data_IF_773113308930
#
_entry.id   IF_773113308930
#
_cell.length_a   1.000
_cell.length_b   1.000
_cell.length_c   1.000
_cell.angle_alpha   90.00
_cell.angle_beta   90.00
_cell.angle_gamma   90.00
#
_symmetry.space_group_name_H-M   'P 1'
#
loop_
_entity.id
_entity.type
_entity.pdbx_description
1 polymer ?
#
# COMPACT_ATOMS: atom_id res chain seq x y z
N UNK A 1 3.30 50.96 71.36
CA UNK A 1 1.73 50.71 71.20
C UNK A 1 1.85 50.60 69.87
N UNK A 2 0.93 49.05 69.72
CA UNK A 2 -0.44 48.78 70.16
C UNK A 2 -0.78 47.01 70.06
N UNK A 3 -0.64 46.06 70.94
CA UNK A 3 -0.87 45.00 70.75
C UNK A 3 -2.32 44.76 70.38
N UNK A 4 -3.02 43.87 69.08
CA UNK A 4 -4.76 44.15 69.09
C UNK A 4 -4.55 42.05 69.13
N UNK A 5 -5.34 41.71 69.83
CA UNK A 5 -5.55 40.44 70.04
C UNK A 5 -7.36 40.59 69.45
N UNK A 6 -7.35 39.94 68.56
CA UNK A 6 -9.04 39.90 68.13
C UNK A 6 -9.50 38.49 68.36
N UNK A 7 -10.58 38.17 69.64
CA UNK A 7 -11.35 36.80 69.37
C UNK A 7 -12.31 36.69 68.63
N UNK A 8 -12.41 35.32 68.07
CA UNK A 8 -13.85 35.10 67.07
C UNK A 8 -14.07 34.06 67.77
N UNK A 9 -15.19 33.86 68.62
CA UNK A 9 -16.22 33.11 68.79
C UNK A 9 -16.99 32.82 67.93
N UNK A 10 -17.10 31.44 68.10
CA UNK A 10 -17.87 30.34 67.01
C UNK A 10 -19.71 30.82 66.87
N UNK A 11 -20.17 30.61 65.71
CA UNK A 11 -21.76 30.18 65.13
C UNK A 11 -21.11 28.71 64.34
N UNK A 12 -21.68 27.68 63.91
CA UNK A 12 -23.41 27.48 64.59
C UNK A 12 -22.97 25.90 63.71
N UNK A 13 -23.51 25.10 64.15
CA UNK A 13 -23.98 24.14 63.12
C UNK A 13 -25.37 24.03 62.37
N UNK A 14 -24.77 24.00 60.97
CA UNK A 14 -26.09 24.02 59.90
C UNK A 14 -25.83 22.40 59.38
N UNK A 15 -27.63 22.09 59.60
CA UNK A 15 -27.48 20.83 59.04
C UNK A 15 -27.48 20.41 57.51
N UNK A 16 -26.83 19.79 56.80
CA UNK A 16 -26.25 19.39 55.88
C UNK A 16 -27.48 18.58 55.37
N UNK A 17 -28.40 19.16 54.41
CA UNK A 17 -29.47 18.03 53.65
C UNK A 17 -29.12 17.43 52.24
N UNK A 18 -28.46 15.71 52.70
CA UNK A 18 -28.18 15.17 52.39
C UNK A 18 -29.14 14.38 50.93
N UNK A 19 -29.17 14.84 49.33
CA UNK A 19 -29.69 14.59 48.60
C UNK A 19 -29.38 13.45 47.82
N UNK A 20 -29.56 12.33 47.77
CA UNK A 20 -28.67 10.70 47.46
C UNK A 20 -28.91 11.24 45.49
N UNK A 21 -27.85 11.39 45.38
CA UNK A 21 -27.78 11.24 43.80
C UNK A 21 -27.16 9.86 43.78
N UNK A 22 -27.49 8.64 43.73
CA UNK A 22 -26.58 7.31 43.64
C UNK A 22 -26.27 7.51 41.60
N UNK A 23 -24.92 8.05 41.40
CA UNK A 23 -23.48 8.23 40.58
C UNK A 23 -23.34 6.37 40.71
N UNK A 24 -24.10 5.64 39.96
CA UNK A 24 -23.61 4.54 39.42
C UNK A 24 -22.44 4.56 38.39
N UNK A 25 -21.70 4.27 38.45
CA UNK A 25 -20.49 3.80 37.21
C UNK A 25 -19.09 5.17 36.70
N UNK A 26 -18.49 5.44 37.88
CA UNK A 26 -17.30 6.21 37.62
C UNK A 26 -16.27 5.20 37.52
N UNK A 27 -16.12 5.03 35.95
CA UNK A 27 -14.84 4.75 35.31
C UNK A 27 -13.53 5.06 35.84
N UNK A 28 -12.60 4.35 36.72
CA UNK A 28 -11.57 4.27 36.99
C UNK A 28 -10.72 5.19 36.21
N UNK A 29 -9.89 6.73 36.22
CA UNK A 29 -9.38 7.39 35.54
C UNK A 29 -8.10 6.63 35.45
N UNK A 30 -7.54 5.59 34.02
CA UNK A 30 -6.60 5.06 34.40
C UNK A 30 -5.58 6.65 33.68
N UNK A 31 -4.68 6.46 35.05
CA UNK A 31 -4.00 7.76 34.58
C UNK A 31 -2.85 7.65 33.61
N UNK A 32 -2.71 8.64 32.52
CA UNK A 32 -2.43 8.73 31.04
C UNK A 32 -0.52 8.16 31.96
N UNK A 33 -0.49 7.37 30.95
CA UNK A 33 0.96 6.27 30.97
C UNK A 33 1.85 7.86 30.65
N UNK A 34 3.06 8.08 31.73
CA UNK A 34 4.36 8.31 31.51
C UNK A 34 5.40 8.49 30.60
N UNK A 35 5.25 7.80 29.21
CA UNK A 35 5.68 7.24 28.73
C UNK A 35 5.26 8.10 27.13
N UNK A 36 6.63 8.39 26.64
CA UNK A 36 6.33 8.71 24.93
C UNK A 36 5.27 7.80 24.12
N UNK A 37 4.75 6.64 24.84
CA UNK A 37 4.49 6.00 23.83
C UNK A 37 3.06 5.13 24.48
N UNK A 38 1.93 5.05 23.95
CA UNK A 38 1.02 4.21 24.65
C UNK A 38 1.13 2.51 24.52
N UNK A 39 1.41 1.80 25.19
CA UNK A 39 1.17 0.08 25.05
C UNK A 39 0.34 -0.60 25.00
N UNK A 40 0.47 -0.86 23.74
CA UNK A 40 -1.43 -1.65 23.42
C UNK A 40 -2.09 -2.44 24.76
N UNK A 41 -0.71 -3.20 25.28
CA UNK A 41 -0.85 -4.25 26.12
C UNK A 41 -1.49 -4.14 27.60
N UNK A 42 -1.20 -2.89 27.93
CA UNK A 42 -1.40 -1.88 28.72
C UNK A 42 -2.72 -1.84 29.25
N UNK A 43 -3.82 -2.09 28.19
CA UNK A 43 -5.18 -2.01 28.36
C UNK A 43 -5.83 -3.84 28.58
N UNK A 44 -6.82 -3.87 29.53
CA UNK A 44 -7.26 -5.21 29.60
C UNK A 44 -8.69 -6.09 28.44
N UNK A 45 -8.52 -7.14 28.53
CA UNK A 45 -9.93 -7.68 26.93
C UNK A 45 -9.14 -8.03 26.14
N UNK A 46 -10.08 -7.95 24.90
CA UNK A 46 -9.47 -9.07 24.18
C UNK A 46 -8.76 -7.53 22.90
N UNK A 47 -7.89 -8.02 22.15
CA UNK A 47 -6.65 -6.97 20.80
C UNK A 47 -7.97 -6.27 20.46
N UNK A 48 -8.83 -6.17 19.66
CA UNK A 48 -10.33 -5.29 19.54
C UNK A 48 -10.56 -4.27 20.70
N UNK A 49 -10.63 -4.44 22.10
CA UNK A 49 -11.23 -4.01 23.43
C UNK A 49 -10.10 -2.91 23.86
N UNK A 50 -8.82 -3.77 23.14
CA UNK A 50 -7.13 -2.68 23.96
C UNK A 50 -6.86 -1.58 22.47
N UNK A 51 -7.26 -2.08 21.25
CA UNK A 51 -7.08 -1.30 20.43
C UNK A 51 -8.06 0.05 20.55
N UNK A 52 -9.28 -0.40 21.09
CA UNK A 52 -10.29 0.46 20.70
C UNK A 52 -10.23 1.48 22.05
N UNK A 53 -9.85 0.96 22.77
CA UNK A 53 -9.28 2.12 24.48
C UNK A 53 -7.32 2.74 24.02
N UNK A 54 -6.90 2.30 23.49
CA UNK A 54 -5.54 2.95 23.08
C UNK A 54 -5.69 3.88 21.76
N UNK A 55 -6.75 3.41 20.76
CA UNK A 55 -6.92 4.65 19.49
C UNK A 55 -7.71 5.74 20.44
N UNK A 56 -8.57 5.87 21.48
CA UNK A 56 -9.30 6.65 22.73
C UNK A 56 -8.55 7.52 23.36
N UNK A 57 -7.40 7.10 23.87
CA UNK A 57 -6.07 7.66 24.65
C UNK A 57 -5.26 8.37 24.01
N UNK A 58 -4.70 7.33 22.67
CA UNK A 58 -3.92 8.78 21.43
C UNK A 58 -4.84 9.74 21.07
N UNK A 59 -6.26 9.73 20.44
CA UNK A 59 -7.11 10.30 20.23
C UNK A 59 -7.10 11.69 21.49
N UNK A 60 -7.06 11.61 22.05
CA UNK A 60 -7.55 12.07 23.24
C UNK A 60 -5.96 13.29 23.90
N UNK A 61 -4.59 12.68 23.54
CA UNK A 61 -2.96 13.39 24.20
C UNK A 61 -2.75 14.06 23.00
N UNK A 62 -1.98 15.12 23.70
CA UNK A 62 -1.43 16.13 22.79
C UNK A 62 -0.09 16.35 23.47
N UNK A 63 1.13 16.14 22.64
CA UNK A 63 0.70 15.48 21.39
C UNK A 63 0.08 14.54 21.01
N UNK A 64 0.03 14.16 20.32
CA UNK A 64 -0.80 12.66 19.66
C UNK A 64 0.23 11.47 19.73
N UNK A 65 0.20 10.41 20.80
CA UNK A 65 0.86 9.36 21.36
C UNK A 65 0.99 8.39 20.56
N UNK A 66 2.56 7.57 19.92
CA UNK A 66 1.78 6.37 19.01
C UNK A 66 1.67 5.21 19.53
N UNK A 67 0.57 4.48 19.17
CA UNK A 67 0.49 3.16 20.21
C UNK A 67 1.47 2.07 19.42
N UNK A 68 1.86 1.24 21.19
CA UNK A 68 2.88 0.83 20.39
C UNK A 68 2.55 -1.01 20.51
N UNK A 69 2.91 -1.85 19.50
CA UNK A 69 2.18 -2.89 19.50
C UNK A 69 3.28 -4.29 20.25
N UNK A 70 3.40 -5.07 20.95
CA UNK A 70 4.08 -5.84 21.28
C UNK A 70 4.73 -7.00 20.30
N UNK A 71 5.47 -7.84 20.58
CA UNK A 71 6.31 -8.89 19.54
C UNK A 71 5.29 -10.16 20.20
N UNK A 72 3.95 -9.96 19.47
CA UNK A 72 3.22 -11.42 20.40
C UNK A 72 2.12 -11.52 18.65
N UNK A 73 1.52 -12.91 18.44
CA UNK A 73 0.19 -12.58 17.55
C UNK A 73 -0.68 -11.76 18.42
N UNK A 74 -1.23 -10.84 17.39
CA UNK A 74 -2.45 -9.94 17.37
C UNK A 74 -3.81 -10.43 16.47
N UNK A 75 -4.84 -10.19 16.72
CA UNK A 75 -6.01 -10.47 16.23
C UNK A 75 -7.09 -9.10 16.28
N UNK A 76 -7.31 -8.27 15.36
CA UNK A 76 -8.21 -7.32 14.93
C UNK A 76 -9.17 -7.68 14.07
N UNK A 77 -10.91 -7.46 14.66
CA UNK A 77 -11.79 -8.22 13.30
C UNK A 77 -12.46 -6.78 13.26
N UNK A 78 -12.23 -5.46 14.01
CA UNK A 78 -13.28 -4.33 13.95
C UNK A 78 -12.46 -3.12 13.36
N UNK A 79 -13.66 -2.57 12.14
CA UNK A 79 -12.98 -1.96 11.67
C UNK A 79 -12.97 0.31 12.05
N UNK A 80 -11.56 0.46 11.96
CA UNK A 80 -11.01 1.56 12.82
C UNK A 80 -10.83 2.94 12.28
N UNK A 81 -11.94 3.72 12.58
CA UNK A 81 -11.78 4.99 12.01
C UNK A 81 -10.59 5.89 12.16
N UNK A 82 -9.70 6.18 10.91
CA UNK A 82 -8.54 6.93 11.05
C UNK A 82 -8.76 8.11 11.55
N UNK A 83 -7.80 8.91 12.21
CA UNK A 83 -8.09 10.37 12.66
C UNK A 83 -6.59 11.16 12.37
N UNK A 84 -6.07 12.29 12.50
CA UNK A 84 -5.07 12.83 11.93
C UNK A 84 -3.67 12.78 13.22
N UNK A 85 -2.52 12.43 13.39
CA UNK A 85 -1.94 12.05 13.72
C UNK A 85 -1.92 10.71 14.23
N UNK A 86 -2.40 9.68 14.08
CA UNK A 86 -2.76 8.58 14.31
C UNK A 86 -1.31 7.19 13.86
N UNK A 87 -0.72 7.28 15.07
CA UNK A 87 0.46 6.28 14.29
C UNK A 87 0.35 4.87 15.31
N UNK A 88 0.59 3.69 14.93
CA UNK A 88 0.46 2.70 15.32
C UNK A 88 1.67 1.84 15.06
N UNK A 89 2.32 1.84 16.03
CA UNK A 89 3.68 1.13 15.89
C UNK A 89 4.31 -0.52 16.28
N UNK A 90 5.09 -1.08 15.30
CA UNK A 90 5.19 -2.56 15.78
C UNK A 90 6.54 -2.12 16.63
N UNK A 91 7.37 -3.35 17.29
CA UNK A 91 8.29 -3.46 18.58
C UNK A 91 9.80 -3.28 17.12
N UNK A 92 9.58 -3.52 16.32
CA UNK A 92 11.14 -4.00 15.87
C UNK A 92 11.08 -3.13 14.66
N UNK A 93 12.65 -3.11 14.01
CA UNK A 93 12.61 -2.23 12.74
C UNK A 93 13.52 -3.21 12.24
N UNK A 94 13.66 -3.47 10.66
CA UNK A 94 13.78 -4.87 10.05
C UNK A 94 12.84 -5.69 9.12
N UNK A 95 12.88 -6.31 8.29
CA UNK A 95 12.31 -7.18 7.53
C UNK A 95 11.35 -8.10 8.33
N UNK A 96 9.89 -7.89 7.46
CA UNK A 96 9.14 -8.38 8.77
C UNK A 96 8.60 -9.65 8.03
N UNK A 97 9.27 -9.86 7.54
CA UNK A 97 8.77 -11.42 6.33
C UNK A 97 8.31 -12.49 7.58
N UNK A 98 7.02 -13.41 7.10
CA UNK A 98 6.65 -14.23 7.80
C UNK A 98 7.68 -15.61 7.76
N UNK A 99 7.89 -15.77 6.35
CA UNK A 99 9.04 -16.93 6.24
C UNK A 99 10.48 -17.04 7.00
N UNK A 100 10.86 -15.99 7.87
CA UNK A 100 11.48 -16.09 8.44
C UNK A 100 11.12 -15.84 10.10
N UNK A 101 9.86 -16.30 10.73
CA UNK A 101 9.54 -16.72 11.60
C UNK A 101 10.24 -17.61 12.31
N UNK A 102 10.16 -17.79 13.24
CA UNK A 102 11.05 -18.57 13.99
C UNK A 102 12.66 -19.19 13.80
N UNK A 103 13.28 -18.68 12.55
CA UNK A 103 14.56 -18.87 12.30
C UNK A 103 15.71 -17.99 13.47
N UNK A 104 16.56 -18.85 14.40
CA UNK A 104 17.56 -18.21 15.11
C UNK A 104 17.96 -17.46 14.59
N UNK A 105 17.86 -16.24 15.48
CA UNK A 105 18.61 -14.68 15.05
C UNK A 105 17.69 -13.57 14.37
N UNK A 106 16.52 -14.26 14.28
CA UNK A 106 15.59 -13.54 13.46
C UNK A 106 15.16 -12.45 14.59
N UNK A 107 14.60 -11.44 14.60
CA UNK A 107 13.63 -10.38 15.66
C UNK A 107 12.66 -10.87 15.51
N UNK A 108 12.26 -11.00 16.65
CA UNK A 108 10.83 -11.51 17.24
C UNK A 108 9.64 -10.54 16.81
N UNK A 109 8.68 -11.09 16.10
CA UNK A 109 8.24 -10.53 14.62
C UNK A 109 6.26 -10.01 15.76
N UNK A 110 5.93 -8.50 15.10
CA UNK A 110 4.53 -8.68 15.33
C UNK A 110 3.82 -8.80 14.21
N UNK A 111 2.93 -9.80 14.41
CA UNK A 111 2.17 -10.26 13.59
C UNK A 111 0.71 -10.07 13.96
N UNK A 112 0.22 -9.53 13.07
CA UNK A 112 -1.42 -8.98 13.15
C UNK A 112 -2.39 -9.54 12.49
N UNK A 113 -3.18 -10.64 12.66
CA UNK A 113 -4.29 -11.28 11.46
C UNK A 113 -5.15 -10.00 11.98
N UNK A 114 -5.49 -9.56 10.59
CA UNK A 114 -6.50 -8.79 10.30
C UNK A 114 -8.02 -10.05 9.65
N UNK A 115 -9.18 -9.60 10.30
CA UNK A 115 -10.21 -10.47 10.22
C UNK A 115 -11.45 -9.55 9.61
N UNK A 116 -10.98 -8.63 9.19
CA UNK A 116 -12.21 -7.53 8.40
C UNK A 116 -12.66 -7.56 7.06
N UNK A 117 -13.38 -7.06 6.50
CA UNK A 117 -13.86 -6.45 5.05
C UNK A 117 -13.56 -5.73 4.37
N UNK A 118 -13.75 -5.32 3.02
CA UNK A 118 -13.35 -4.28 2.66
C UNK A 118 -13.77 -3.20 2.54
N UNK A 119 -13.69 -2.30 1.32
CA UNK A 119 -14.33 -0.99 1.91
C UNK A 119 -14.24 0.18 3.22
N UNK A 120 -15.70 0.16 3.20
CA UNK A 120 -16.35 0.76 4.52
C UNK A 120 -16.35 -0.33 6.01
N UNK A 121 -16.12 -1.47 5.85
CA UNK A 121 -15.37 -2.55 6.26
C UNK A 121 -14.27 -2.73 6.38
N UNK A 122 -13.49 -2.22 6.05
CA UNK A 122 -11.62 -2.50 5.88
C UNK A 122 -10.96 -2.23 7.30
N UNK A 123 -9.86 -2.63 7.87
CA UNK A 123 -9.63 -2.05 9.07
C UNK A 123 -9.06 -1.39 9.43
N UNK A 124 -8.69 -0.11 8.61
CA UNK A 124 -8.54 1.51 8.91
C UNK A 124 -9.16 1.72 7.79
N UNK A 125 -9.92 2.84 8.16
CA UNK A 125 -11.02 3.72 7.12
C UNK A 125 -11.04 4.92 7.30
N UNK A 126 -10.45 5.65 6.76
CA UNK A 126 -10.93 7.69 6.10
C UNK A 126 -11.99 7.82 6.21
N UNK A 127 -12.14 9.14 6.93
CA UNK A 127 -13.78 9.29 6.51
C UNK A 127 -14.11 10.92 6.34
N UNK A 128 -12.79 11.22 6.46
CA UNK A 128 -12.15 13.02 6.49
C UNK A 128 -10.95 12.80 5.58
N UNK A 129 -10.71 13.79 5.37
CA UNK A 129 -8.98 14.33 5.32
C UNK A 129 -8.56 14.12 6.69
N UNK A 130 -6.62 12.98 6.24
CA UNK A 130 -6.49 13.04 7.97
C UNK A 130 -4.84 13.31 7.13
N UNK A 131 -4.17 13.79 8.50
CA UNK A 131 -3.26 14.21 8.19
C UNK A 131 -2.03 13.21 8.85
N UNK A 132 -0.66 13.14 8.70
CA UNK A 132 0.65 12.80 9.53
C UNK A 132 0.03 11.41 10.02
N UNK A 133 -0.77 10.33 9.63
CA UNK A 133 -0.96 9.12 9.92
C UNK A 133 0.26 7.67 9.61
N UNK A 134 0.81 7.21 10.57
CA UNK A 134 2.09 6.26 10.28
C UNK A 134 1.73 5.31 11.21
N UNK A 135 2.14 3.87 10.18
CA UNK A 135 1.69 1.93 10.11
C UNK A 135 3.32 1.73 10.12
N UNK A 136 3.98 1.33 10.82
CA UNK A 136 5.21 0.85 10.99
C UNK A 136 5.51 -0.37 11.15
N UNK A 137 6.29 -1.17 11.30
CA UNK A 137 6.81 -2.62 11.42
C UNK A 137 6.17 -3.38 11.81
N UNK A 138 4.95 -3.47 11.25
CA UNK A 138 4.22 -5.04 11.54
C UNK A 138 3.99 -6.00 10.49
N UNK A 139 3.76 -6.85 10.46
CA UNK A 139 3.62 -8.55 9.85
C UNK A 139 1.87 -8.24 9.74
N UNK A 140 1.27 -8.04 8.19
CA UNK A 140 -0.47 -8.34 8.54
C UNK A 140 -0.36 -9.56 7.72
N UNK A 141 -1.51 -10.35 8.25
CA UNK A 141 -1.97 -11.35 7.39
C UNK A 141 -3.42 -11.32 7.81
N UNK A 142 -4.10 -12.06 6.73
CA UNK A 142 -5.57 -12.45 6.61
C UNK A 142 -5.43 -14.00 5.62
N UNK A 143 -6.49 -14.33 6.43
CA UNK A 143 -7.32 -15.80 5.70
C UNK A 143 -8.56 -15.97 5.50
N UNK A 144 -9.23 -14.86 5.80
CA UNK A 144 -10.09 -14.58 5.15
C UNK A 144 -11.12 -14.23 3.40
N UNK A 145 -9.94 -14.56 2.87
CA UNK A 145 -10.24 -13.96 1.55
C UNK A 145 -10.57 -12.53 1.31
N UNK A 146 -11.32 -12.00 2.05
CA UNK A 146 -12.31 -10.39 1.73
C UNK A 146 -10.99 -9.27 2.44
N UNK A 147 -9.79 -9.66 3.37
CA UNK A 147 -9.56 -8.38 3.81
C UNK A 147 -8.96 -7.22 3.23
N UNK A 148 -9.47 -6.27 3.64
CA UNK A 148 -8.19 -5.11 3.13
C UNK A 148 -7.83 -4.46 4.19
N UNK A 149 -6.74 -3.60 3.96
CA UNK A 149 -5.59 -3.13 5.35
C UNK A 149 -6.60 -1.50 5.70
N UNK A 150 -6.33 -0.51 3.97
CA UNK A 150 -6.48 0.79 4.47
C UNK A 150 -7.50 1.04 3.23
N UNK A 151 -8.75 1.56 3.41
CA UNK A 151 -9.43 2.13 2.97
C UNK A 151 -9.64 3.72 3.00
N UNK A 152 -9.62 4.67 1.49
CA UNK A 152 -9.61 6.20 2.16
C UNK A 152 -10.10 6.53 0.79
N UNK A 153 -11.20 6.50 0.43
CA UNK A 153 -11.43 6.70 -1.00
C UNK A 153 -11.89 8.54 -0.87
N UNK A 154 -11.47 9.19 -2.25
CA UNK A 154 -11.62 10.63 -2.77
C UNK A 154 -13.11 11.09 -1.85
N UNK A 155 -14.05 10.37 -1.64
CA UNK A 155 -15.20 11.04 -0.93
C UNK A 155 -15.05 11.01 -0.03
N UNK A 156 -14.44 10.44 0.73
CA UNK A 156 -13.79 10.56 2.07
C UNK A 156 -13.08 11.93 2.51
N UNK A 157 -12.04 12.32 1.40
CA UNK A 157 -11.35 13.49 1.18
C UNK A 157 -10.36 12.40 1.15
N UNK A 158 -8.64 12.87 1.72
CA UNK A 158 -7.81 12.32 1.39
C UNK A 158 -6.75 12.33 2.53
N UNK A 159 -5.88 11.08 2.30
CA UNK A 159 -4.49 10.33 3.27
C UNK A 159 -3.41 11.26 2.46
N UNK A 160 -3.48 12.53 3.64
CA UNK A 160 -2.20 13.45 3.70
C UNK A 160 -0.99 13.25 4.52
N UNK A 161 -0.24 12.91 4.03
CA UNK A 161 1.31 12.99 4.35
C UNK A 161 1.23 11.51 5.27
N UNK A 162 0.93 10.96 4.78
CA UNK A 162 0.46 9.49 5.60
C UNK A 162 2.08 8.67 5.53
N UNK A 163 2.72 7.96 6.14
CA UNK A 163 3.70 7.33 6.52
C UNK A 163 3.46 5.58 6.34
N UNK A 164 4.01 5.30 5.80
CA UNK A 164 3.97 3.56 5.75
C UNK A 164 5.30 2.92 5.82
N UNK A 165 5.94 2.43 6.68
CA UNK A 165 7.14 1.83 6.91
C UNK A 165 7.26 0.45 7.33
N UNK A 166 8.22 -0.43 6.77
CA UNK A 166 8.59 -1.82 6.63
C UNK A 166 7.39 -2.84 6.92
N UNK A 167 6.40 -2.80 5.93
CA UNK A 167 5.31 -3.83 6.07
C UNK A 167 4.84 -4.90 5.35
N UNK A 168 4.38 -6.16 5.82
CA UNK A 168 4.21 -7.24 5.29
C UNK A 168 2.65 -7.63 5.08
N UNK A 169 2.60 -7.80 3.91
CA UNK A 169 1.01 -8.37 3.45
C UNK A 169 1.13 -9.88 3.23
N UNK A 170 0.06 -10.70 3.82
CA UNK A 170 0.26 -12.24 3.77
C UNK A 170 -1.36 -12.89 3.38
N UNK A 171 -1.84 -13.09 2.31
CA UNK A 171 -3.46 -13.22 1.86
C UNK A 171 -4.25 -12.41 2.22
N UNK A 172 -3.88 -10.72 1.71
CA UNK A 172 -4.87 -9.83 1.58
C UNK A 172 -5.77 -9.98 0.08
N UNK A 173 -6.98 -9.47 0.21
CA UNK A 173 -7.46 -9.07 -0.90
C UNK A 173 -7.75 -8.33 -1.75
N UNK A 174 -7.28 -6.70 -0.66
CA UNK A 174 -6.81 -5.32 -1.29
C UNK A 174 -5.95 -4.79 0.22
N UNK A 175 -4.91 -4.37 -0.06
CA UNK A 175 -3.69 -3.40 0.90
C UNK A 175 -4.14 -1.86 0.87
N UNK A 176 -3.90 -0.88 -0.37
CA UNK A 176 -4.37 0.30 -0.27
C UNK A 176 -5.37 -0.25 -1.29
N UNK A 177 -6.89 1.02 -0.80
CA UNK A 177 -8.01 1.29 -1.51
C UNK A 177 -8.42 -0.14 -2.48
N UNK A 178 -9.77 0.02 -3.28
CA UNK A 178 -10.19 -1.00 -4.29
C UNK A 178 -9.99 -0.85 -5.83
N UNK A 179 -10.20 -1.18 -6.53
CA UNK A 179 -10.79 -1.15 -7.81
C UNK A 179 -11.84 -0.40 -8.23
N UNK A 180 -12.62 -0.22 -7.77
CA UNK A 180 -13.61 1.02 -7.69
C UNK A 180 -13.63 2.08 -7.11
N UNK A 181 -12.69 2.70 -5.94
CA UNK A 181 -12.08 3.28 -4.83
C UNK A 181 -11.10 3.21 -4.81
N UNK A 182 -9.89 3.92 -5.61
CA UNK A 182 -9.20 4.46 -5.26
C UNK A 182 -8.42 4.90 -4.14
N UNK A 183 -7.47 4.50 -3.51
CA UNK A 183 -7.22 5.10 -2.41
C UNK A 183 -6.21 6.64 -2.56
N UNK A 184 -6.98 7.26 -2.06
CA UNK A 184 -6.93 9.09 -2.25
C UNK A 184 -5.56 9.29 -1.29
N UNK A 185 -4.29 9.51 -1.84
CA UNK A 185 -3.25 9.99 -1.72
C UNK A 185 -2.44 11.28 -1.83
N UNK A 186 -2.15 12.20 -0.87
CA UNK A 186 -1.53 13.01 -0.96
C UNK A 186 -0.02 13.65 -0.33
N UNK A 187 1.18 13.38 -0.54
CA UNK A 187 2.17 13.57 -0.16
C UNK A 187 2.27 12.81 1.04
N UNK A 188 2.09 11.04 0.43
CA UNK A 188 2.60 9.81 1.28
C UNK A 188 4.04 9.17 0.50
N UNK A 189 3.98 8.29 1.76
CA UNK A 189 5.39 8.22 1.93
C UNK A 189 5.60 6.72 2.07
N UNK A 190 6.36 6.18 1.31
CA UNK A 190 6.64 4.68 1.49
C UNK A 190 7.75 4.14 2.10
N UNK A 191 8.09 3.58 3.06
CA UNK A 191 9.73 3.50 3.32
C UNK A 191 10.02 1.92 4.02
N UNK A 192 11.00 1.39 3.86
CA UNK A 192 11.72 0.05 4.61
C UNK A 192 11.01 -1.09 3.52
N UNK A 193 11.81 -2.03 4.02
CA UNK A 193 11.51 -2.96 3.31
C UNK A 193 10.13 -3.98 3.06
N UNK A 194 8.98 -3.85 2.16
CA UNK A 194 8.06 -4.59 2.16
C UNK A 194 7.93 -6.00 1.83
N UNK A 195 6.80 -6.89 2.19
CA UNK A 195 6.59 -7.76 1.27
C UNK A 195 5.15 -8.26 1.13
N UNK A 196 4.67 -8.41 -0.07
CA UNK A 196 3.19 -8.80 -0.45
C UNK A 196 3.00 -10.16 -0.93
N UNK A 197 2.56 -11.21 -0.24
CA UNK A 197 2.31 -12.17 -0.78
C UNK A 197 0.81 -13.11 -0.20
N UNK A 198 0.63 -13.93 -1.04
CA UNK A 198 -0.64 -14.87 -0.64
C UNK A 198 -1.63 -14.28 -1.58
N UNK A 199 -1.31 -13.16 -2.93
CA UNK A 199 -2.49 -12.42 -3.61
C UNK A 199 -4.16 -12.67 -3.82
N UNK A 200 -5.00 -11.98 -3.32
CA UNK A 200 -6.23 -12.66 -3.97
C UNK A 200 -7.27 -12.10 -5.14
N UNK A 201 -6.22 -10.39 -5.16
CA UNK A 201 -7.19 -9.49 -5.79
C UNK A 201 -6.02 -8.17 -6.21
N UNK A 202 -6.82 -7.12 -6.35
CA UNK A 202 -5.86 -6.12 -6.93
C UNK A 202 -5.38 -5.66 -5.50
N UNK A 203 -4.05 -5.21 -4.86
CA UNK A 203 -4.07 -5.24 -3.74
C UNK A 203 -3.65 -3.85 -3.23
N UNK A 204 -3.47 -2.94 -4.46
CA UNK A 204 -2.99 -1.88 -4.52
C UNK A 204 -3.81 -0.75 -6.14
N UNK A 205 -5.10 -0.09 -5.40
CA UNK A 205 -5.23 0.70 -6.21
C UNK A 205 -5.22 1.92 -5.67
N UNK A 206 -4.36 2.95 -6.29
CA UNK A 206 -3.70 4.43 -5.86
C UNK A 206 -4.65 5.25 -6.78
N UNK A 207 -4.87 6.32 -6.44
CA UNK A 207 -4.97 7.45 -6.42
C UNK A 207 -4.27 8.92 -5.68
N UNK A 208 -4.43 10.24 -6.75
CA UNK A 208 -4.04 11.38 -6.19
C UNK A 208 -2.54 11.66 -6.44
N UNK A 209 -1.82 12.54 -5.51
CA UNK A 209 -0.61 13.06 -6.53
C UNK A 209 0.38 13.22 -5.40
N UNK A 210 1.60 14.20 -5.43
CA UNK A 210 2.17 14.31 -4.86
C UNK A 210 3.19 13.24 -4.14
N UNK A 211 3.41 12.03 -4.20
CA UNK A 211 3.58 10.72 -3.36
C UNK A 211 5.09 9.94 -3.72
N UNK A 212 5.64 9.71 -2.36
CA UNK A 212 6.72 8.87 -2.57
C UNK A 212 6.10 7.16 -2.09
N UNK A 213 6.27 6.70 -3.38
CA UNK A 213 5.36 5.21 -3.17
C UNK A 213 7.18 4.44 -3.39
N UNK A 214 8.02 4.91 -2.70
CA UNK A 214 9.51 3.95 -2.78
C UNK A 214 10.35 3.74 -1.58
N UNK A 215 9.56 2.17 -1.58
CA UNK A 215 10.39 1.51 -0.37
C UNK A 215 11.52 1.18 -0.52
N UNK A 216 12.50 0.93 0.37
CA UNK A 216 13.98 0.39 0.50
C UNK A 216 14.10 -0.99 -0.63
N UNK A 217 12.79 -2.04 -0.40
CA UNK A 217 12.97 -2.69 -0.97
C UNK A 217 11.55 -3.24 -1.17
N UNK A 218 10.87 -3.88 -2.39
CA UNK A 218 9.36 -4.74 -1.90
C UNK A 218 9.42 -5.87 -2.60
N UNK A 219 9.36 -7.01 -2.26
CA UNK A 219 9.07 -8.46 -2.85
C UNK A 219 7.56 -8.30 -2.75
N UNK A 220 6.76 -8.37 -4.17
CA UNK A 220 5.71 -8.93 -4.53
C UNK A 220 5.05 -9.98 -5.12
N UNK A 221 4.34 -10.83 -4.77
CA UNK A 221 4.10 -11.75 -5.91
C UNK A 221 4.13 -13.16 -6.10
N UNK A 222 5.33 -13.84 -4.62
CA UNK A 222 5.44 -14.98 -5.19
C UNK A 222 4.25 -16.03 -4.80
N UNK A 223 3.30 -15.87 -3.95
CA UNK A 223 2.03 -16.78 -4.23
C UNK A 223 0.85 -16.27 -4.33
N UNK A 224 0.03 -16.39 -5.17
CA UNK A 224 -0.97 -15.84 -5.35
C UNK A 224 -1.41 -16.05 -7.13
N UNK A 225 -3.17 -16.09 -7.19
CA UNK A 225 -3.72 -15.93 -8.59
C UNK A 225 -5.25 -15.15 -8.69
N UNK A 226 -5.09 -14.13 -9.54
CA UNK A 226 -5.89 -12.97 -9.07
C UNK A 226 -6.59 -13.25 -10.57
N UNK A 227 -7.31 -14.04 -11.17
CA UNK A 227 -7.58 -14.37 -12.58
C UNK A 227 -7.61 -13.35 -13.68
N UNK A 228 -6.60 -12.56 -14.11
CA UNK A 228 -6.35 -11.31 -14.71
C UNK A 228 -6.45 -10.03 -14.82
N UNK A 229 -5.82 -9.88 -13.30
CA UNK A 229 -6.56 -9.02 -12.79
C UNK A 229 -5.02 -7.89 -12.56
N UNK A 230 -4.96 -6.48 -12.32
CA UNK A 230 -3.61 -6.22 -12.05
C UNK A 230 -3.50 -6.30 -10.36
N UNK A 231 -1.60 -5.92 -10.63
CA UNK A 231 -1.64 -6.42 -8.92
C UNK A 231 -1.90 -4.47 -8.43
N UNK A 232 -1.25 -4.04 -9.49
CA UNK A 232 -1.15 -2.73 -9.02
C UNK A 232 -1.72 -1.88 -10.12
N UNK A 233 -2.84 -1.00 -9.79
CA UNK A 233 -4.03 0.01 -10.39
C UNK A 233 -3.07 1.45 -9.89
N UNK A 234 -3.07 2.63 -11.09
CA UNK A 234 -2.74 3.60 -10.62
C UNK A 234 -3.63 4.45 -11.29
N UNK A 235 -4.93 4.99 -10.71
CA UNK A 235 -5.88 5.76 -11.56
C UNK A 235 -6.25 7.44 -10.96
N UNK A 236 -5.38 8.24 -11.94
CA UNK A 236 -5.51 9.51 -11.61
C UNK A 236 -4.08 9.76 -10.89
N UNK A 237 -3.30 9.02 -10.68
CA UNK A 237 -1.88 9.19 -9.97
C UNK A 237 -1.04 10.40 -10.59
N UNK A 238 -0.73 11.44 -10.11
CA UNK A 238 0.06 12.57 -10.70
C UNK A 238 1.42 13.12 -9.80
N UNK A 239 2.51 13.61 -10.14
CA UNK A 239 3.59 14.05 -9.46
C UNK A 239 4.27 13.15 -8.83
N UNK A 240 4.05 11.65 -9.19
CA UNK A 240 4.14 10.77 -7.84
C UNK A 240 5.24 9.93 -8.48
N UNK A 241 6.08 9.75 -7.60
CA UNK A 241 7.41 8.28 -7.78
C UNK A 241 7.02 6.89 -7.12
N UNK A 242 7.65 6.23 -8.05
CA UNK A 242 7.49 4.56 -7.55
C UNK A 242 8.78 4.13 -8.10
N UNK A 243 9.58 3.42 -6.64
CA UNK A 243 10.66 2.67 -6.80
C UNK A 243 10.88 1.91 -6.09
N UNK A 244 11.79 0.99 -6.38
CA UNK A 244 12.56 -0.46 -5.81
C UNK A 244 11.83 -1.42 -6.05
N UNK A 245 10.46 -1.91 -7.33
CA UNK A 245 9.50 -2.57 -6.98
C UNK A 245 10.41 -3.90 -7.38
N UNK A 246 10.54 -5.03 -6.78
CA UNK A 246 10.25 -6.47 -7.88
C UNK A 246 8.53 -7.12 -7.31
N UNK A 247 8.39 -7.19 -8.73
CA UNK A 247 7.06 -7.35 -8.91
C UNK A 247 6.87 -8.78 -9.94
N UNK A 248 6.17 -9.75 -9.36
CA UNK A 248 5.89 -10.71 -10.07
C UNK A 248 4.65 -11.27 -10.20
N UNK A 249 3.95 -10.70 -11.22
CA UNK A 249 3.08 -11.57 -11.96
C UNK A 249 2.69 -13.08 -12.16
N UNK A 250 2.06 -13.40 -11.27
CA UNK A 250 2.23 -14.96 -11.44
C UNK A 250 0.94 -15.53 -11.32
N UNK A 251 0.61 -16.77 -11.96
CA UNK A 251 -0.97 -17.25 -11.33
C UNK A 251 -2.29 -16.84 -12.20
N UNK A 252 -1.74 -16.14 -13.08
CA UNK A 252 -2.29 -15.63 -13.73
C UNK A 252 -2.69 -14.13 -13.73
N UNK A 253 -1.87 -13.45 -13.21
CA UNK A 253 -2.07 -12.06 -12.86
C UNK A 253 -1.48 -11.32 -14.01
N UNK A 254 -1.91 -9.87 -13.65
CA UNK A 254 -1.26 -9.10 -14.66
C UNK A 254 -0.68 -8.05 -13.52
N UNK A 255 0.57 -7.47 -13.94
CA UNK A 255 0.92 -6.66 -13.12
C UNK A 255 0.73 -5.23 -12.89
N UNK A 256 1.11 -4.23 -14.01
CA UNK A 256 0.78 -2.55 -13.80
C UNK A 256 -0.79 -2.26 -14.56
N UNK A 257 -1.43 -1.62 -14.34
CA UNK A 257 -2.75 -0.59 -14.75
C UNK A 257 -1.85 0.71 -14.35
N UNK A 258 -1.96 1.65 -15.25
CA UNK A 258 -1.99 3.18 -15.20
C UNK A 258 -3.50 3.61 -16.37
N UNK A 259 -3.90 4.39 -15.54
CA UNK A 259 -5.23 5.32 -15.95
C UNK A 259 -5.27 6.38 -15.86
N UNK A 260 -5.71 7.57 -16.46
CA UNK A 260 -5.84 9.00 -15.96
C UNK A 260 -6.10 9.38 -17.21
N UNK A 261 -6.77 10.84 -16.92
CA UNK A 261 -6.97 12.01 -18.25
C UNK A 261 -5.68 12.36 -18.65
N UNK A 262 -5.80 12.57 -20.23
CA UNK A 262 -4.90 13.40 -20.81
C UNK A 262 -3.98 14.68 -20.22
N UNK A 263 -5.01 15.21 -19.41
CA UNK A 263 -4.60 16.77 -18.79
C UNK A 263 -3.88 16.42 -17.47
N UNK A 264 -3.33 15.37 -16.97
CA UNK A 264 -2.67 15.12 -16.18
C UNK A 264 -1.74 15.57 -15.54
N UNK A 265 -1.26 16.19 -14.73
CA UNK A 265 0.03 17.47 -14.96
C UNK A 265 1.29 16.49 -13.64
N UNK A 266 2.66 16.59 -14.55
CA UNK A 266 3.81 16.01 -13.63
C UNK A 266 3.88 14.56 -13.54
N UNK A 267 2.82 13.60 -14.32
CA UNK A 267 3.15 12.33 -15.24
C UNK A 267 3.21 11.11 -12.92
N UNK A 268 3.79 10.22 -13.94
CA UNK A 268 3.83 8.79 -12.40
C UNK A 268 5.45 8.34 -13.11
N UNK A 269 6.26 8.13 -12.16
CA UNK A 269 7.49 7.94 -12.39
C UNK A 269 8.11 6.51 -12.01
N UNK A 270 7.97 5.54 -13.02
CA UNK A 270 8.44 4.68 -12.10
C UNK A 270 10.14 4.57 -11.99
N UNK A 271 10.83 4.26 -11.59
CA UNK A 271 12.49 4.27 -11.65
C UNK A 271 12.59 2.20 -10.48
N UNK A 272 13.81 2.05 -11.37
CA UNK A 272 14.57 0.44 -10.35
C UNK A 272 13.38 -0.33 -10.28
N UNK A 273 13.02 -0.41 -10.88
CA UNK A 273 11.58 -1.49 -11.10
C UNK A 273 12.34 -3.12 -11.62
N UNK A 274 11.89 -4.11 -11.00
CA UNK A 274 11.73 -5.55 -11.57
C UNK A 274 10.39 -6.16 -11.77
N UNK A 275 9.50 -6.16 -13.04
CA UNK A 275 8.69 -6.55 -13.48
C UNK A 275 8.27 -7.37 -14.05
N UNK A 276 7.57 -8.52 -13.53
CA UNK A 276 7.62 -10.03 -14.37
C UNK A 276 7.04 -11.08 -13.81
N UNK A 277 6.99 -11.98 -15.03
CA UNK A 277 6.79 -13.15 -14.60
C UNK A 277 7.05 -14.27 -13.61
N UNK A 278 6.97 -15.12 -13.09
CA UNK A 278 8.15 -16.06 -11.89
C UNK A 278 9.50 -16.72 -12.84
N UNK A 279 9.24 -16.84 -13.69
CA UNK A 279 10.61 -17.34 -14.73
C UNK A 279 9.62 -17.83 -16.20
N UNK A 280 11.13 -18.33 -16.72
CA UNK A 280 10.78 -18.74 -17.98
C UNK A 280 9.73 -19.55 -18.67
N UNK A 281 9.67 -20.67 -17.44
CA UNK A 281 8.67 -21.78 -17.59
C UNK A 281 7.06 -21.68 -16.78
N UNK A 282 7.28 -20.24 -16.15
CA UNK A 282 6.46 -19.69 -15.72
C UNK A 282 5.91 -18.49 -15.32
N UNK A 283 5.17 -17.75 -17.07
CA UNK A 283 5.38 -16.34 -17.56
C UNK A 283 4.06 -15.82 -16.91
N UNK A 284 4.58 -14.29 -16.61
CA UNK A 284 2.91 -13.75 -16.59
C UNK A 284 2.29 -14.13 -17.49
N UNK A 285 0.50 -14.37 -17.31
CA UNK A 285 -0.25 -14.43 -18.98
C UNK A 285 -0.38 -13.50 -19.32
N UNK A 286 -0.62 -12.20 -19.31
CA UNK A 286 -0.86 -11.25 -20.31
C UNK A 286 0.77 -9.79 -20.09
N UNK A 287 0.37 -8.77 -20.76
CA UNK A 287 1.17 -7.65 -20.22
C UNK A 287 1.75 -7.67 -19.08
N UNK A 288 2.86 -7.18 -18.74
CA UNK A 288 3.16 -6.64 -17.57
C UNK A 288 2.98 -5.22 -17.11
N UNK A 289 2.48 -4.67 -18.49
CA UNK A 289 2.14 -3.23 -18.26
C UNK A 289 1.55 -2.51 -18.92
N UNK A 290 0.13 -2.06 -18.78
CA UNK A 290 -0.52 -1.22 -19.36
C UNK A 290 -1.15 -0.24 -18.87
N UNK A 291 -0.77 0.79 -20.02
CA UNK A 291 -1.00 2.18 -19.74
C UNK A 291 -2.01 2.61 -20.63
N UNK A 292 -3.70 3.20 -20.09
CA UNK A 292 -4.55 3.36 -20.91
C UNK A 292 -5.15 4.52 -20.78
N UNK A 293 -4.19 5.73 -20.23
CA UNK A 293 -4.06 7.26 -20.17
C UNK A 293 -3.51 7.45 -19.35
N UNK A 294 -3.70 9.25 -18.84
CA UNK A 294 -2.60 9.68 -18.13
C UNK A 294 -0.94 9.92 -18.45
N UNK A 295 -0.14 10.03 -17.62
CA UNK A 295 1.22 10.39 -17.91
C UNK A 295 2.16 9.27 -17.39
N UNK A 296 3.20 8.68 -17.54
CA UNK A 296 3.89 7.30 -17.19
C UNK A 296 5.28 7.46 -17.63
N UNK A 297 6.19 7.50 -16.80
CA UNK A 297 7.34 7.31 -17.20
C UNK A 297 8.04 5.89 -16.45
N UNK A 298 8.79 5.46 -17.44
CA UNK A 298 9.28 3.45 -16.73
C UNK A 298 10.85 3.88 -16.82
N UNK A 299 11.56 4.13 -16.11
CA UNK A 299 13.31 4.52 -16.67
C UNK A 299 14.07 2.84 -15.28
N UNK A 300 15.33 2.89 -16.05
CA UNK A 300 15.78 1.22 -15.38
C UNK A 300 14.91 0.02 -14.48
N UNK A 301 14.13 -0.28 -15.90
CA UNK A 301 13.02 -1.16 -15.67
C UNK A 301 13.49 -2.51 -16.43
N UNK A 302 13.17 -3.73 -15.68
CA UNK A 302 13.26 -4.93 -15.93
C UNK A 302 12.27 -5.95 -16.34
N UNK A 303 12.06 -6.55 -17.13
CA UNK A 303 10.77 -6.91 -18.18
C UNK A 303 11.20 -8.07 -18.58
N UNK A 304 10.55 -9.43 -17.28
CA UNK A 304 11.00 -10.90 -17.60
C UNK A 304 9.85 -11.36 -17.76
N UNK A 305 9.78 -12.47 -19.16
CA UNK A 305 8.46 -13.67 -19.28
C UNK A 305 7.54 -13.03 -18.82
N UNK A 306 7.12 -12.25 -19.75
CA UNK A 306 5.25 -11.98 -20.08
C UNK A 306 4.84 -12.44 -21.11
N UNK A 307 3.63 -12.35 -21.14
CA UNK A 307 3.16 -12.94 -22.64
C UNK A 307 2.60 -14.55 -22.48
N UNK A 308 2.58 -15.34 -21.44
CA UNK A 308 2.12 -16.74 -22.09
C UNK A 308 0.75 -16.94 -22.76
N UNK A 309 -0.55 -16.39 -22.22
CA UNK A 309 -1.31 -16.54 -22.50
C UNK A 309 -2.47 -14.92 -22.53
N UNK A 310 -2.02 -14.55 -23.82
CA UNK A 310 -2.35 -13.27 -23.33
C UNK A 310 -3.72 -12.78 -24.45
N UNK A 311 -4.47 -13.56 -24.80
CA UNK A 311 -6.18 -14.28 -25.18
C UNK A 311 -7.02 -14.47 -24.13
N UNK A 312 -6.16 -14.76 -22.96
CA UNK A 312 -7.59 -15.74 -22.14
C UNK A 312 -8.00 -14.88 -21.18
N UNK A 313 -8.01 -13.34 -21.31
CA UNK A 313 -8.32 -12.15 -20.31
C UNK A 313 -9.63 -11.88 -21.38
N UNK A 314 -11.33 -11.92 -20.85
CA UNK A 314 -12.33 -11.66 -21.37
C UNK A 314 -12.38 -10.12 -21.45
N UNK A 315 -11.42 -9.05 -20.80
CA UNK A 315 -11.53 -7.72 -20.75
C UNK A 315 -11.02 -7.12 -21.38
N UNK A 316 -9.48 -7.65 -22.07
CA UNK A 316 -9.14 -7.23 -23.36
C UNK A 316 -8.08 -8.22 -23.64
N UNK A 317 -7.56 -8.16 -24.82
CA UNK A 317 -6.15 -8.96 -26.10
C UNK A 317 -5.22 -8.33 -25.35
N UNK A 318 -4.26 -9.09 -24.96
CA UNK A 318 -3.08 -8.66 -24.15
C UNK A 318 -2.31 -8.45 -25.65
N UNK A 319 -1.36 -7.76 -26.29
CA UNK A 319 -0.75 -7.89 -27.89
C UNK A 319 0.86 -7.42 -27.54
N UNK A 320 1.28 -7.10 -25.97
CA UNK A 320 2.82 -6.89 -26.08
C UNK A 320 3.12 -7.13 -24.34
N UNK A 321 4.54 -7.48 -23.67
CA UNK A 321 4.65 -7.18 -22.68
C UNK A 321 4.47 -5.80 -21.92
N UNK A 322 4.11 -4.63 -22.57
CA UNK A 322 4.14 -3.17 -22.44
C UNK A 322 2.84 -2.82 -23.71
N UNK A 323 1.63 -2.26 -23.10
CA UNK A 323 0.63 -2.21 -23.74
C UNK A 323 0.34 -0.63 -23.46
N UNK A 324 0.52 0.45 -25.06
CA UNK A 324 -0.13 1.76 -24.70
C UNK A 324 -1.00 2.13 -25.09
N UNK A 325 -2.16 2.24 -24.74
CA UNK A 325 -3.38 2.18 -25.59
C UNK A 325 -4.16 4.05 -25.32
N UNK A 326 -3.32 4.61 -24.83
CA UNK A 326 -4.02 5.82 -24.24
C UNK A 326 -2.73 6.89 -23.35
N UNK A 327 -2.91 8.66 -23.46
CA UNK A 327 -1.90 9.25 -22.67
C UNK A 327 -0.49 9.07 -23.02
N UNK A 328 0.46 9.23 -22.16
CA UNK A 328 1.71 9.60 -22.74
C UNK A 328 2.34 8.58 -22.05
N UNK A 329 3.13 8.08 -22.25
CA UNK A 329 4.22 6.84 -21.45
C UNK A 329 5.52 6.90 -22.77
N UNK A 330 6.74 6.99 -21.16
CA UNK A 330 7.90 6.69 -21.60
C UNK A 330 8.94 5.92 -21.11
N UNK A 331 9.63 5.04 -22.06
CA UNK A 331 10.66 3.74 -21.19
C UNK A 331 11.82 4.00 -21.85
N UNK A 332 12.41 3.89 -20.86
CA UNK A 332 13.95 4.22 -21.02
C UNK A 332 14.88 3.26 -20.53
N UNK A 333 15.92 2.93 -20.59
CA UNK A 333 17.22 1.58 -20.00
C UNK A 333 16.39 0.89 -19.52
N UNK A 334 15.49 -0.10 -20.36
CA UNK A 334 15.04 -1.35 -20.05
C UNK A 334 15.42 -2.39 -20.59
N UNK A 335 15.60 -2.92 -19.70
CA UNK A 335 15.72 -4.79 -20.09
C UNK A 335 14.38 -5.79 -20.15
N UNK A 336 14.65 -6.41 -21.26
CA UNK A 336 13.89 -7.28 -21.56
C UNK A 336 14.07 -9.05 -22.03
N UNK A 337 13.67 -9.66 -20.93
CA UNK A 337 13.77 -11.33 -20.92
C UNK A 337 12.98 -11.85 -21.31
N UNK A 338 12.57 -12.47 -22.37
CA UNK A 338 11.67 -13.70 -23.17
C UNK A 338 10.94 -14.72 -22.21
N UNK A 339 9.76 -15.32 -22.18
CA UNK A 339 9.34 -16.66 -21.95
C UNK A 339 9.93 -17.94 -22.70
N UNK A 340 10.01 -18.83 -22.33
CA UNK A 340 9.93 -19.47 -23.58
C UNK A 340 9.04 -19.84 -24.39
N UNK A 341 7.64 -19.99 -23.83
CA UNK A 341 6.69 -20.15 -24.63
C UNK A 341 6.63 -18.47 -25.40
N UNK A 342 6.96 -17.41 -24.79
CA UNK A 342 6.65 -16.34 -26.00
C UNK A 342 7.56 -15.94 -27.09
N UNK A 343 6.68 -16.24 -28.16
CA UNK A 343 7.53 -15.95 -29.32
C UNK A 343 8.26 -14.37 -29.73
N UNK A 344 9.22 -14.75 -30.23
CA UNK A 344 10.36 -13.65 -30.59
C UNK A 344 9.59 -12.21 -31.44
N UNK A 345 8.07 -12.49 -32.26
CA UNK A 345 7.02 -11.91 -32.40
C UNK A 345 6.89 -10.86 -31.91
N UNK A 346 6.49 -11.51 -30.57
CA UNK A 346 5.48 -10.59 -29.41
C UNK A 346 6.43 -9.57 -29.11
N UNK A 347 5.95 -8.04 -29.26
CA UNK A 347 6.11 -7.04 -29.16
C UNK A 347 6.79 -6.28 -27.90
N UNK A 348 8.04 -6.18 -27.41
CA UNK A 348 8.27 -5.54 -25.93
C UNK A 348 7.50 -4.51 -25.79
N UNK A 349 6.69 -3.39 -26.88
CA UNK A 349 5.98 -2.42 -26.19
C UNK A 349 4.95 -2.52 -27.91
N UNK A 350 3.50 -2.24 -27.46
CA UNK A 350 3.00 -2.17 -28.34
C UNK A 350 2.00 -1.17 -27.83
N UNK A 351 1.96 -0.46 -29.00
CA UNK A 351 0.75 1.04 -29.38
C UNK A 351 -0.05 1.27 -30.01
N UNK A 352 -1.69 0.85 -28.90
CA UNK A 352 -2.32 1.34 -29.91
C UNK A 352 -3.21 2.30 -29.97
N UNK A 353 -2.52 3.03 -29.00
CA UNK A 353 -3.45 4.47 -28.91
C UNK A 353 -2.53 5.57 -28.01
N UNK A 354 -2.70 6.38 -27.73
CA UNK A 354 -2.08 7.79 -27.03
C UNK A 354 -0.70 7.84 -27.61
N UNK A 355 0.71 8.20 -27.03
CA UNK A 355 1.89 8.37 -27.45
C UNK A 355 2.44 7.75 -26.51
N UNK A 356 4.12 6.89 -26.90
CA UNK A 356 5.26 6.04 -26.49
C UNK A 356 6.47 6.61 -26.85
N UNK A 357 7.41 7.04 -25.93
CA UNK A 357 8.61 7.06 -26.31
C UNK A 357 9.37 6.05 -25.96
N UNK A 358 10.36 5.26 -26.43
CA UNK A 358 10.96 3.82 -26.57
C UNK A 358 12.49 4.85 -26.64
N UNK A 359 13.36 4.07 -25.94
CA UNK A 359 14.87 4.38 -26.06
C UNK A 359 15.21 3.50 -25.14
N UNK A 360 16.33 2.69 -25.47
CA UNK A 360 17.55 2.33 -24.75
C UNK A 360 16.84 1.01 -24.29
N UNK A 361 16.33 0.19 -25.06
CA UNK A 361 15.23 -1.20 -24.90
C UNK A 361 16.64 -2.27 -25.02
N UNK A 362 17.44 -3.10 -24.32
CA UNK A 362 17.98 -4.60 -24.52
C UNK A 362 17.36 -5.74 -23.96
N UNK A 363 17.63 -6.72 -25.01
CA UNK A 363 17.14 -7.66 -25.21
C UNK A 363 18.20 -8.52 -24.22
N UNK A 364 17.92 -9.33 -23.04
CA UNK A 364 18.58 -10.35 -22.00
C UNK A 364 18.77 -11.26 -22.21
N UNK A 365 19.56 -12.50 -21.94
CA UNK A 365 19.57 -14.16 -22.44
C UNK A 365 19.76 -14.38 -23.87
N UNK A 366 19.84 -15.47 -23.93
CA UNK A 366 20.27 -15.96 -25.27
C UNK A 366 19.39 -16.11 -26.16
N UNK A 367 18.55 -15.79 -26.17
CA UNK A 367 17.20 -16.12 -26.80
C UNK A 367 17.06 -15.48 -28.10
N UNK A 368 17.82 -14.25 -28.02
CA UNK A 368 17.37 -13.26 -29.21
C UNK A 368 18.15 -13.28 -30.00
N UNK A 369 17.16 -13.38 -31.55
CA UNK A 369 17.84 -13.34 -32.81
C UNK A 369 17.97 -12.05 -33.47
N UNK A 370 17.20 -10.87 -32.55
CA UNK A 370 17.08 -9.70 -33.17
C UNK A 370 16.96 -8.72 -32.01
N UNK A 371 16.47 -7.19 -32.42
CA UNK A 371 16.60 -6.01 -31.50
C UNK A 371 15.02 -6.76 -30.69
N UNK A 372 14.56 -6.27 -29.70
CA UNK A 372 13.33 -5.96 -29.25
C UNK A 372 12.54 -5.12 -30.04
N UNK A 373 11.43 -5.49 -30.09
CA UNK A 373 10.37 -5.03 -31.02
C UNK A 373 9.50 -4.28 -30.16
N UNK A 374 9.04 -2.87 -30.89
CA UNK A 374 7.97 -1.99 -30.75
C UNK A 374 7.14 -1.84 -32.37
N UNK A 375 6.00 -1.93 -31.76
CA UNK A 375 4.93 -1.95 -32.83
C UNK A 375 3.83 -0.87 -32.58
N UNK A 376 3.43 -0.58 -33.62
CA UNK A 376 2.39 0.95 -33.63
C UNK A 376 1.29 0.41 -34.65
N UNK A 377 0.23 0.15 -33.90
CA UNK A 377 -1.19 0.02 -34.65
C UNK A 377 -2.10 1.43 -34.91
N UNK A 378 -1.53 2.13 -33.69
CA UNK A 378 -2.44 3.15 -33.42
C UNK A 378 -1.65 4.31 -32.37
N UNK A 379 -2.17 5.68 -32.51
CA UNK A 379 -1.64 6.71 -31.51
C UNK A 379 -0.13 6.97 -32.22
N UNK A 380 1.15 7.65 -31.73
CA UNK A 380 2.13 7.73 -32.02
C UNK A 380 3.20 6.49 -31.02
N UNK A 381 4.80 6.29 -32.17
CA UNK A 381 5.90 5.59 -31.41
C UNK A 381 6.45 6.76 -31.70
N UNK A 382 7.64 6.80 -30.53
CA UNK A 382 8.80 7.38 -31.15
C UNK A 382 9.99 6.44 -30.57
N UNK A 383 11.08 5.76 -31.48
CA UNK A 383 11.91 4.72 -30.93
C UNK A 383 13.27 5.29 -31.31
N UNK A 384 14.35 4.44 -30.71
CA UNK A 384 16.24 5.19 -31.14
C UNK A 384 16.31 3.67 -31.50
N UNK A 385 17.16 3.85 -31.79
CA UNK A 385 18.05 2.00 -32.38
C UNK A 385 18.10 0.69 -31.95
N UNK A 386 17.50 0.87 -30.69
CA UNK A 386 18.13 -0.19 -29.82
C UNK A 386 16.59 -0.86 -30.49
N UNK A 387 15.77 -0.61 -30.59
CA UNK A 387 14.36 -1.26 -30.75
C UNK A 387 14.08 -1.66 -32.60
N UNK A 388 13.50 -2.70 -33.20
CA UNK A 388 13.07 -2.58 -33.90
C UNK A 388 11.67 -1.90 -33.99
N UNK A 389 11.18 -1.16 -34.68
CA UNK A 389 10.01 -0.51 -35.13
C UNK A 389 9.09 -1.18 -36.50
N UNK A 390 8.07 -1.46 -35.89
CA UNK A 390 7.15 -2.20 -36.98
C UNK A 390 5.87 -1.48 -36.65
#
# INVERSE_FOLDING_TARGET
>A
MSTRRTVLKGLGAGALVTTGLTLTGGSSAQAAPTGDEILLDSYTGTDDQKLTAALAAAKASSPRLPIRLAARNHTFSQTRTTFSGLRILGPNTGWQNPEISGISGALPQCTVTLNCGNGASSWLVGTATTYDVTVSGICFKSSNGVTQFYHHPYSAGTSYATRLDTLTFLGFKHVLGTPADPFAATLNTWAGDWTLVGVQDTQFSLGGSDNWFCPSSMNYGWAGANGGKYLMRFSNVSKTSVRNLYLTARGGSRAILVEGPASQQGGLDFSDCVIEGQNANDPAMGALIVVKGGGASFTNTKLNFGMARPSDFTDQSDTGLIMVQGGTAVFTNTWTNRATATAESVPVVAVSGGQAYVSTVLGMGGNWSSKPKAVRTGGALVTDATVTAA
#
